data_IF_462351875146
#
_entry.id   IF_462351875146
#
_cell.length_a   1.000
_cell.length_b   1.000
_cell.length_c   1.000
_cell.angle_alpha   90.00
_cell.angle_beta   90.00
_cell.angle_gamma   90.00
#
_symmetry.space_group_name_H-M   'P 1'
#
loop_
_entity.id
_entity.type
_entity.pdbx_description
1 polymer ?
#
# COMPACT_ATOMS: atom_id res chain seq x y z
N UNK A 1 9.73 -7.58 10.22
CA UNK A 1 8.60 -7.48 9.33
C UNK A 1 7.22 -7.79 9.79
N UNK A 2 6.98 -6.87 11.13
CA UNK A 2 5.41 -7.42 11.65
C UNK A 2 4.39 -6.96 11.45
N UNK A 3 4.41 -5.35 10.67
CA UNK A 3 2.94 -4.88 10.06
C UNK A 3 2.69 -4.55 8.59
N UNK A 4 3.61 -5.43 7.70
CA UNK A 4 3.54 -5.79 6.39
C UNK A 4 2.33 -6.43 6.07
N UNK A 5 2.54 -7.24 7.43
CA UNK A 5 0.46 -7.89 7.29
C UNK A 5 -0.77 -7.26 7.01
N UNK A 6 0.07 -6.50 7.92
CA UNK A 6 -1.75 -5.62 8.35
C UNK A 6 -2.29 -4.77 6.58
N UNK A 7 -1.64 -4.44 6.19
CA UNK A 7 -2.24 -3.85 3.85
C UNK A 7 -2.95 -5.60 3.52
N UNK A 8 -2.12 -6.39 3.77
CA UNK A 8 -2.77 -7.81 3.26
C UNK A 8 -3.56 -8.09 3.74
N UNK A 9 -3.66 -8.33 5.25
CA UNK A 9 -5.24 -8.53 6.23
C UNK A 9 -6.12 -7.75 5.48
N UNK A 10 -6.20 -6.89 5.42
CA UNK A 10 -7.54 -5.94 5.43
C UNK A 10 -7.86 -5.67 4.09
N UNK A 11 -7.12 -5.88 2.80
CA UNK A 11 -7.47 -6.03 1.35
C UNK A 11 -8.34 -7.67 1.07
N UNK A 12 -7.56 -8.16 1.33
CA UNK A 12 -8.01 -9.73 1.82
C UNK A 12 -9.82 -9.50 1.90
N UNK A 13 -9.93 -9.23 3.64
CA UNK A 13 -10.97 -8.66 4.11
C UNK A 13 -11.99 -7.94 3.29
N UNK A 14 -11.31 -6.88 2.70
CA UNK A 14 -12.51 -6.08 1.68
C UNK A 14 -12.85 -6.82 1.00
N UNK A 15 -12.01 -7.13 0.03
CA UNK A 15 -12.72 -8.12 -1.26
C UNK A 15 -13.04 -9.31 -1.14
N UNK A 16 -12.67 -10.07 0.19
CA UNK A 16 -13.15 -11.16 0.39
C UNK A 16 -15.25 -11.18 0.61
N UNK A 17 -15.12 -9.98 1.44
CA UNK A 17 -16.45 -9.25 1.71
C UNK A 17 -17.08 -9.31 0.38
N UNK A 18 -16.78 -8.47 -0.86
CA UNK A 18 -17.70 -7.78 -2.13
C UNK A 18 -17.65 -8.79 -2.71
N UNK A 19 -16.49 -9.88 -2.87
CA UNK A 19 -16.65 -11.32 -3.31
C UNK A 19 -17.79 -12.33 -3.15
N UNK A 20 -17.97 -12.50 -1.58
CA UNK A 20 -18.65 -13.14 -1.14
C UNK A 20 -20.05 -12.92 -0.09
N UNK A 21 -19.44 -11.86 0.47
CA UNK A 21 -20.65 -11.28 1.09
C UNK A 21 -21.74 -10.52 0.30
N UNK A 22 -21.41 -9.49 -0.68
CA UNK A 22 -22.62 -9.31 -1.12
C UNK A 22 -23.22 -9.91 -2.11
N UNK A 23 -22.78 -10.99 -2.81
CA UNK A 23 -22.81 -12.09 -3.84
C UNK A 23 -24.56 -12.82 -2.40
N UNK A 24 -24.16 -12.93 -1.42
CA UNK A 24 -25.11 -13.79 -0.73
C UNK A 24 -26.28 -13.16 0.32
N UNK A 25 -25.91 -11.88 0.55
CA UNK A 25 -26.93 -10.63 0.71
C UNK A 25 -28.14 -10.11 -0.46
N UNK A 26 -28.24 -10.40 -1.61
CA UNK A 26 -28.80 -10.29 -2.89
C UNK A 26 -29.95 -10.56 -2.58
N UNK A 27 -30.76 -9.56 -2.52
CA UNK A 27 -32.81 -9.67 -2.20
C UNK A 27 -33.25 -10.86 -3.49
N UNK A 28 -34.07 -11.52 -2.60
CA UNK A 28 -34.53 -12.71 -4.26
C UNK A 28 -35.83 -12.10 -5.03
N UNK A 29 -35.89 -10.82 -5.07
CA UNK A 29 -36.97 -10.33 -5.82
C UNK A 29 -36.79 -9.80 -7.42
N UNK A 30 -37.52 -10.57 -8.40
CA UNK A 30 -37.79 -10.29 -9.56
C UNK A 30 -37.01 -9.56 -10.44
N UNK A 31 -35.71 -10.42 -10.40
CA UNK A 31 -34.60 -9.82 -11.40
C UNK A 31 -34.03 -10.73 -12.30
N UNK A 32 -34.16 -11.01 -13.38
CA UNK A 32 -33.39 -11.89 -14.51
C UNK A 32 -32.28 -11.85 -14.68
N UNK A 33 -31.38 -10.85 -14.29
CA UNK A 33 -30.23 -10.72 -14.05
C UNK A 33 -29.39 -11.21 -13.17
N UNK A 34 -30.02 -11.79 -12.23
CA UNK A 34 -29.06 -11.73 -10.41
C UNK A 34 -27.67 -12.79 -11.08
N UNK A 35 -27.36 -13.63 -11.72
CA UNK A 35 -26.26 -15.01 -11.87
C UNK A 35 -25.66 -13.86 -12.89
N UNK A 36 -25.88 -12.87 -13.39
CA UNK A 36 -24.86 -11.89 -14.35
C UNK A 36 -24.40 -10.55 -12.71
N UNK A 37 -25.00 -10.29 -12.19
CA UNK A 37 -24.41 -9.46 -11.24
C UNK A 37 -23.49 -10.38 -10.41
N UNK A 38 -23.90 -11.09 -10.00
CA UNK A 38 -23.08 -12.36 -8.73
C UNK A 38 -21.82 -12.41 -9.52
N UNK A 39 -22.06 -12.68 -10.56
CA UNK A 39 -20.85 -13.10 -11.78
C UNK A 39 -19.86 -11.93 -11.35
N UNK A 40 -20.22 -10.42 -12.00
CA UNK A 40 -19.83 -9.79 -12.12
C UNK A 40 -18.71 -9.25 -10.60
N UNK A 41 -19.51 -9.22 -9.84
CA UNK A 41 -19.72 -9.04 -8.48
C UNK A 41 -18.54 -10.21 -8.06
N UNK A 42 -18.38 -11.34 -8.29
CA UNK A 42 -17.32 -12.21 -7.80
C UNK A 42 -15.55 -11.81 -8.65
N UNK A 43 -16.08 -11.53 -10.17
CA UNK A 43 -15.21 -11.56 -10.88
C UNK A 43 -14.06 -10.13 -10.69
N UNK A 44 -14.80 -9.02 -10.45
CA UNK A 44 -14.80 -7.43 -9.76
C UNK A 44 -13.69 -7.72 -8.48
N UNK A 45 -14.26 -8.53 -7.49
CA UNK A 45 -13.52 -8.82 -6.39
C UNK A 45 -12.23 -9.53 -6.77
N UNK A 46 -12.35 -10.45 -7.81
CA UNK A 46 -11.35 -11.44 -7.69
C UNK A 46 -10.09 -10.78 -8.62
N UNK A 47 -10.64 -10.57 -9.67
CA UNK A 47 -9.73 -8.89 -10.61
C UNK A 47 -9.02 -8.39 -9.51
N UNK A 48 -9.81 -7.25 -9.03
CA UNK A 48 -9.06 -6.33 -8.33
C UNK A 48 -8.17 -6.78 -7.45
N UNK A 49 -8.82 -7.91 -6.31
CA UNK A 49 -7.54 -8.59 -5.71
C UNK A 49 -6.55 -8.74 -5.81
N UNK A 50 -6.67 -9.29 -7.10
CA UNK A 50 -4.64 -10.22 -7.71
C UNK A 50 -4.54 -8.91 -8.33
N UNK A 51 -4.97 -7.65 -8.60
CA UNK A 51 -4.45 -6.67 -9.83
C UNK A 51 -3.42 -5.78 -8.44
N UNK A 52 -4.06 -5.78 -7.07
CA UNK A 52 -3.41 -5.38 -5.81
C UNK A 52 -2.64 -5.99 -5.50
N UNK A 53 -2.42 -7.30 -5.32
CA UNK A 53 -1.86 -8.53 -4.21
C UNK A 53 -0.37 -8.06 -5.70
N UNK A 54 -0.63 -8.45 -6.53
CA UNK A 54 0.42 -8.36 -7.34
C UNK A 54 1.48 -7.07 -7.60
N UNK A 55 0.60 -5.93 -7.80
CA UNK A 55 1.45 -4.55 -7.52
C UNK A 55 1.84 -4.53 -5.90
N UNK A 56 1.70 -4.88 -4.81
CA UNK A 56 2.07 -5.28 -3.57
C UNK A 56 3.03 -5.89 -3.70
N UNK A 57 3.35 -6.97 -3.99
CA UNK A 57 4.53 -7.85 -3.78
C UNK A 57 5.51 -7.17 -4.78
N UNK A 58 5.32 -6.92 -6.13
CA UNK A 58 6.18 -5.99 -6.68
C UNK A 58 7.15 -4.96 -6.18
N UNK A 59 6.71 -4.65 -4.91
CA UNK A 59 7.29 -3.68 -3.96
C UNK A 59 7.53 -3.75 -2.99
N UNK A 60 7.90 -5.60 -2.27
CA UNK A 60 8.37 -5.93 -1.22
C UNK A 60 9.43 -6.14 -0.98
N UNK A 61 10.18 -6.86 -2.30
CA UNK A 61 11.77 -6.59 -2.42
C UNK A 61 12.27 -6.09 -3.53
N UNK A 62 12.47 -4.60 -3.33
CA UNK A 62 12.83 -4.23 -4.82
C UNK A 62 14.30 -3.87 -4.97
N UNK A 63 14.51 -4.30 -6.52
CA UNK A 63 15.46 -4.34 -6.99
C UNK A 63 16.47 -3.06 -7.45
N UNK A 64 15.71 -2.17 -7.98
CA UNK A 64 15.83 -0.82 -8.30
C UNK A 64 15.24 -0.10 -7.53
N UNK A 65 16.16 1.42 -7.30
CA UNK A 65 15.75 2.51 -6.64
C UNK A 65 14.90 3.56 -7.77
N UNK A 66 14.27 4.69 -7.05
CA UNK A 66 14.70 5.70 -8.09
C UNK A 66 15.57 6.74 -7.68
N UNK A 67 16.00 7.08 -9.12
CA UNK A 67 16.98 7.74 -9.91
C UNK A 67 16.73 9.44 -9.75
N UNK A 68 16.76 10.36 -8.83
CA UNK A 68 16.41 11.25 -8.60
C UNK A 68 17.95 12.41 -8.71
N UNK A 69 17.75 13.91 -9.38
CA UNK A 69 18.67 15.03 -8.92
C UNK A 69 18.90 15.24 -7.89
N UNK A 70 20.09 15.32 -7.71
CA UNK A 70 20.08 15.68 -6.02
C UNK A 70 19.76 17.15 -5.69
N UNK A 71 19.61 18.41 -6.51
CA UNK A 71 18.19 19.28 -5.92
C UNK A 71 17.02 18.99 -5.86
N UNK A 72 16.33 17.79 -5.95
CA UNK A 72 14.50 17.52 -6.31
C UNK A 72 15.06 16.69 -4.90
N UNK A 73 16.56 15.64 -4.06
CA UNK A 73 16.53 14.68 -3.26
C UNK A 73 16.26 15.79 -2.27
N UNK A 74 17.45 16.84 -2.03
CA UNK A 74 17.36 18.23 -1.15
C UNK A 74 15.86 18.92 -0.70
N UNK A 75 15.34 18.76 -1.76
CA UNK A 75 13.61 19.81 -1.93
C UNK A 75 13.04 18.47 -0.84
N UNK A 76 12.58 17.45 -1.26
CA UNK A 76 12.20 16.12 -0.44
C UNK A 76 12.54 16.25 0.85
N UNK A 77 14.00 15.62 1.01
CA UNK A 77 14.38 15.59 2.73
C UNK A 77 13.70 17.01 3.17
N UNK A 78 13.64 18.20 2.53
CA UNK A 78 13.26 19.50 3.65
C UNK A 78 11.87 19.38 3.88
N UNK A 79 10.77 19.01 2.87
CA UNK A 79 9.36 18.30 3.06
C UNK A 79 8.88 17.61 4.01
N UNK A 80 9.88 16.51 3.73
CA UNK A 80 9.24 15.65 4.82
C UNK A 80 9.53 15.25 6.14
N UNK A 81 10.81 15.97 6.10
CA UNK A 81 11.21 16.39 7.76
C UNK A 81 10.29 17.13 7.97
N UNK A 82 9.77 18.27 7.76
CA UNK A 82 8.61 19.47 8.13
C UNK A 82 7.68 19.15 8.09
N UNK A 83 6.97 17.87 7.67
CA UNK A 83 5.56 17.39 8.00
C UNK A 83 5.83 16.40 9.36
N UNK A 84 6.74 15.80 10.23
CA UNK A 84 7.03 14.99 11.27
C UNK A 84 7.41 16.12 12.17
N UNK A 85 7.85 17.22 12.48
CA UNK A 85 7.96 18.68 13.03
C UNK A 85 6.72 19.47 13.42
N UNK A 86 5.88 19.32 12.41
CA UNK A 86 4.52 20.18 12.39
C UNK A 86 3.81 18.83 13.10
N UNK A 87 3.58 17.47 12.90
CA UNK A 87 3.15 17.00 14.15
C UNK A 87 3.40 16.64 15.35
N UNK A 88 2.62 17.13 16.44
CA UNK A 88 3.37 17.44 17.30
C UNK A 88 3.45 16.22 18.33
N UNK A 89 3.85 15.16 17.79
CA UNK A 89 4.52 13.76 18.24
C UNK A 89 4.96 13.74 19.40
N UNK A 90 4.92 13.40 20.87
CA UNK A 90 6.24 13.32 21.87
C UNK A 90 7.50 12.67 20.83
N UNK A 91 8.30 12.94 21.62
CA UNK A 91 9.85 13.42 21.68
C UNK A 91 10.76 11.72 21.30
N UNK A 92 9.53 10.97 21.95
CA UNK A 92 9.79 9.33 21.46
C UNK A 92 9.07 8.96 20.68
N UNK A 93 8.57 8.80 20.05
CA UNK A 93 7.27 8.71 18.95
C UNK A 93 8.40 9.23 17.56
N UNK A 94 8.83 10.36 17.62
CA UNK A 94 9.69 11.08 17.35
C UNK A 94 10.59 10.08 16.35
N UNK A 95 11.83 9.89 17.53
CA UNK A 95 13.17 9.40 17.36
C UNK A 95 12.81 8.13 16.54
N UNK A 96 11.83 7.58 17.04
CA UNK A 96 11.39 6.40 16.57
C UNK A 96 11.26 6.27 15.01
N UNK A 97 10.01 7.20 14.87
CA UNK A 97 9.75 7.17 13.56
C UNK A 97 10.25 7.87 12.63
N UNK A 98 11.33 8.87 12.91
CA UNK A 98 12.76 9.20 12.19
C UNK A 98 13.49 8.22 11.95
N UNK A 99 14.04 7.49 12.87
CA UNK A 99 14.85 6.26 12.85
C UNK A 99 14.33 5.02 11.90
N UNK A 100 12.80 4.73 11.99
CA UNK A 100 12.38 3.69 10.53
C UNK A 100 11.96 4.43 9.65
N UNK A 101 11.62 5.53 9.43
CA UNK A 101 11.70 6.09 7.93
C UNK A 101 13.26 6.19 7.51
N UNK A 102 14.11 7.23 8.07
CA UNK A 102 15.29 6.84 7.65
C UNK A 102 15.96 5.32 7.30
N UNK A 103 15.41 4.42 8.15
CA UNK A 103 16.37 2.89 7.79
C UNK A 103 15.59 2.75 6.49
N UNK A 104 13.85 3.05 6.49
CA UNK A 104 13.07 2.29 4.85
C UNK A 104 13.83 3.13 3.95
N UNK A 105 14.45 4.50 3.94
CA UNK A 105 14.50 5.90 2.90
C UNK A 105 16.08 5.09 2.39
N UNK A 106 16.70 5.18 3.51
CA UNK A 106 18.08 4.23 3.14
C UNK A 106 18.10 3.07 2.72
N UNK A 107 17.52 1.99 3.06
CA UNK A 107 17.09 0.68 2.15
C UNK A 107 17.03 0.56 0.68
N UNK A 108 16.11 2.34 0.88
CA UNK A 108 16.15 2.73 -0.71
C UNK A 108 16.95 2.92 -1.44
N UNK A 109 17.52 4.04 -1.07
CA UNK A 109 18.89 4.71 -1.26
C UNK A 109 20.57 3.87 -1.95
N UNK A 110 20.34 2.80 -1.04
CA UNK A 110 21.91 2.27 -0.60
C UNK A 110 22.31 1.53 -1.94
N UNK A 111 21.77 1.45 -2.87
CA UNK A 111 21.16 0.39 -4.12
C UNK A 111 21.84 1.59 -5.23
N UNK A 112 21.49 2.38 -5.43
CA UNK A 112 21.51 3.78 -6.40
C UNK A 112 22.19 4.96 -6.10
N UNK A 113 23.29 4.85 -5.13
CA UNK A 113 24.52 5.84 -5.18
C UNK A 113 25.53 5.13 -6.48
N UNK A 114 25.26 5.74 -7.55
CA UNK A 114 26.45 5.14 -8.52
C UNK A 114 27.61 6.25 -7.88
N UNK A 115 28.82 5.30 -7.68
CA UNK A 115 30.04 5.64 -7.37
C UNK A 115 30.31 6.43 -8.41
N UNK A 116 31.52 7.55 -7.54
CA UNK A 116 31.96 8.78 -8.98
C UNK A 116 32.17 8.21 -10.06
#
# INVERSE_FOLDING_TARGET
>A
MGMAFLPFAFMTILWGGVGIGLPMFLPKGENQNRGLIQLALILTAGTCWLFWLCTYMSQMNPLIGPKLRKNTILMLAQEWVRVFTTLSLSKRTRIILCYTLLTQIFRFQGNTIPDL
#
